data_IF_025605188854
#
_entry.id   IF_025605188854
#
_cell.length_a   1.000
_cell.length_b   1.000
_cell.length_c   1.000
_cell.angle_alpha   90.00
_cell.angle_beta   90.00
_cell.angle_gamma   90.00
#
_symmetry.space_group_name_H-M   'P 1'
#
loop_
_entity.id
_entity.type
_entity.pdbx_description
1 polymer ?
#
# COMPACT_ATOMS: atom_id res chain seq x y z
N UNK A 1 37.66 -17.49 32.80
CA UNK A 1 36.54 -17.96 33.46
C UNK A 1 35.10 -17.15 32.67
N UNK A 2 35.57 -17.95 31.34
CA UNK A 2 34.43 -19.21 31.29
C UNK A 2 33.13 -18.87 31.61
N UNK A 3 32.86 -18.20 30.05
CA UNK A 3 31.07 -18.25 30.10
C UNK A 3 30.41 -19.69 30.06
N UNK A 4 30.33 -20.13 30.91
CA UNK A 4 29.59 -21.45 30.93
C UNK A 4 28.63 -20.42 31.97
N UNK A 5 27.47 -20.97 31.24
CA UNK A 5 25.47 -20.19 31.72
C UNK A 5 25.41 -21.70 32.46
N UNK A 6 24.62 -21.48 33.75
CA UNK A 6 23.45 -22.33 34.07
C UNK A 6 21.95 -21.59 34.33
N UNK A 7 21.20 -22.22 33.69
CA UNK A 7 20.18 -22.03 33.37
C UNK A 7 19.15 -22.80 34.24
N UNK A 8 18.35 -22.49 35.11
CA UNK A 8 17.35 -23.15 36.22
C UNK A 8 16.06 -22.42 35.68
N UNK A 9 15.46 -23.87 35.95
CA UNK A 9 14.02 -23.25 34.91
C UNK A 9 13.04 -24.61 36.49
N UNK A 10 12.30 -23.65 36.59
CA UNK A 10 11.49 -24.22 37.46
C UNK A 10 9.87 -24.24 36.94
N UNK A 11 9.18 -25.42 36.85
CA UNK A 11 7.86 -25.38 36.26
C UNK A 11 6.85 -26.39 37.02
N UNK A 12 5.80 -26.23 37.12
CA UNK A 12 4.70 -26.97 37.67
C UNK A 12 5.00 -28.96 36.77
N UNK A 13 5.05 -29.86 37.40
CA UNK A 13 5.44 -31.05 36.96
C UNK A 13 4.54 -31.54 36.23
N UNK A 14 2.93 -31.47 36.50
CA UNK A 14 2.40 -31.59 35.57
C UNK A 14 1.93 -31.05 33.81
N UNK A 15 3.00 -30.07 34.13
CA UNK A 15 3.61 -29.57 32.87
C UNK A 15 4.43 -29.72 32.21
N UNK A 16 4.99 -30.67 32.74
CA UNK A 16 6.97 -31.23 32.58
C UNK A 16 6.33 -32.30 30.79
N UNK A 17 6.99 -31.85 29.94
CA UNK A 17 6.98 -32.77 29.02
C UNK A 17 8.26 -32.65 28.48
N UNK A 18 8.42 -33.92 27.26
CA UNK A 18 9.82 -33.53 26.38
C UNK A 18 9.33 -32.61 25.55
N UNK A 19 8.42 -32.08 24.97
CA UNK A 19 8.32 -31.45 23.79
C UNK A 19 8.37 -29.60 24.68
N UNK A 20 7.94 -29.68 25.72
CA UNK A 20 7.80 -28.49 26.61
C UNK A 20 9.31 -28.31 27.05
N UNK A 21 9.75 -29.53 27.56
CA UNK A 21 11.56 -29.52 27.70
C UNK A 21 12.59 -28.54 26.57
N UNK A 22 12.12 -29.23 25.32
CA UNK A 22 12.54 -28.93 23.90
C UNK A 22 12.34 -27.26 23.48
N UNK A 23 11.43 -27.09 23.48
CA UNK A 23 10.94 -25.68 23.60
C UNK A 23 11.56 -24.69 24.27
N UNK A 24 11.73 -25.05 25.55
CA UNK A 24 12.60 -24.08 26.97
C UNK A 24 13.58 -24.14 26.37
N UNK A 25 14.20 -25.52 26.04
CA UNK A 25 16.41 -25.68 24.89
C UNK A 25 16.49 -24.62 24.31
N UNK A 26 15.16 -24.73 23.21
CA UNK A 26 15.77 -23.67 22.21
C UNK A 26 15.62 -22.31 22.23
N UNK A 27 14.83 -21.92 23.33
CA UNK A 27 14.26 -20.88 23.91
C UNK A 27 16.12 -20.43 24.57
N UNK A 28 16.27 -20.91 25.49
CA UNK A 28 17.23 -20.67 25.98
C UNK A 28 18.83 -20.69 25.38
N UNK A 29 18.64 -21.04 24.05
CA UNK A 29 19.56 -21.55 22.87
C UNK A 29 19.39 -20.50 21.65
N UNK A 30 18.12 -19.25 21.83
CA UNK A 30 17.93 -18.84 21.12
C UNK A 30 18.95 -17.69 20.70
N UNK A 31 20.12 -16.93 21.38
CA UNK A 31 20.99 -16.57 21.32
C UNK A 31 21.96 -16.88 20.03
N UNK A 32 22.66 -16.11 19.64
CA UNK A 32 23.49 -16.46 18.61
C UNK A 32 24.79 -16.85 19.19
N UNK A 33 25.37 -18.31 19.07
CA UNK A 33 26.73 -18.53 19.75
C UNK A 33 26.34 -19.40 21.16
N UNK A 34 25.36 -19.73 21.78
CA UNK A 34 24.46 -20.25 22.74
C UNK A 34 24.61 -21.68 21.84
N UNK A 35 25.13 -22.45 22.81
CA UNK A 35 25.12 -23.95 22.48
C UNK A 35 24.86 -24.81 23.69
N UNK A 36 23.88 -25.89 23.67
CA UNK A 36 24.33 -26.96 24.97
C UNK A 36 24.91 -27.50 25.02
N UNK A 37 25.66 -28.15 26.28
CA UNK A 37 27.00 -28.93 26.82
C UNK A 37 25.94 -30.10 27.47
N UNK A 38 25.16 -29.71 28.19
CA UNK A 38 24.54 -30.70 29.12
C UNK A 38 23.29 -30.06 29.87
N UNK A 39 22.06 -31.05 30.38
CA UNK A 39 20.91 -30.52 30.84
C UNK A 39 20.53 -32.02 31.70
N UNK A 40 20.10 -31.60 32.99
CA UNK A 40 19.44 -32.60 33.98
C UNK A 40 17.90 -32.23 34.34
N UNK A 41 17.14 -33.06 34.91
CA UNK A 41 15.74 -33.04 35.50
C UNK A 41 16.04 -33.47 36.82
N UNK A 42 15.79 -32.63 38.22
CA UNK A 42 15.12 -33.27 39.13
C UNK A 42 13.48 -32.80 39.37
N UNK A 43 13.24 -34.06 39.44
CA UNK A 43 11.89 -33.87 39.96
C UNK A 43 11.90 -33.81 41.89
N UNK A 44 11.21 -32.81 42.31
CA UNK A 44 11.68 -33.11 44.02
C UNK A 44 10.24 -33.46 44.13
N UNK A 45 9.77 -34.01 45.45
CA UNK A 45 8.65 -34.50 46.06
C UNK A 45 7.34 -33.23 46.02
N UNK A 46 8.16 -32.32 46.10
CA UNK A 46 6.82 -30.78 45.76
C UNK A 46 5.70 -31.08 44.61
N UNK A 47 5.49 -30.01 43.99
CA UNK A 47 4.53 -29.53 42.66
C UNK A 47 5.36 -29.46 41.42
N UNK A 48 6.92 -29.17 42.11
CA UNK A 48 7.68 -28.31 40.84
C UNK A 48 8.92 -29.14 40.60
N UNK A 49 9.27 -29.12 39.14
CA UNK A 49 10.14 -29.88 38.89
C UNK A 49 11.00 -28.82 38.25
N UNK A 50 12.24 -29.01 38.59
CA UNK A 50 13.74 -28.38 38.07
C UNK A 50 14.26 -28.57 36.67
N UNK A 51 14.60 -28.05 35.81
CA UNK A 51 15.33 -28.35 34.52
C UNK A 51 16.70 -27.74 34.94
N UNK A 52 17.44 -28.10 34.83
CA UNK A 52 18.98 -27.51 34.98
C UNK A 52 19.86 -27.44 33.35
N UNK A 53 19.86 -26.28 32.48
CA UNK A 53 21.19 -26.26 31.38
C UNK A 53 21.96 -26.09 31.62
N UNK A 54 23.12 -26.36 31.25
CA UNK A 54 24.51 -25.87 31.08
C UNK A 54 24.82 -25.92 29.81
N UNK A 55 24.76 -24.24 29.75
CA UNK A 55 25.07 -23.61 28.32
C UNK A 55 26.55 -23.04 27.83
N UNK A 56 27.38 -23.28 26.82
CA UNK A 56 28.19 -23.16 26.75
C UNK A 56 27.84 -21.34 26.08
N UNK A 57 28.00 -19.89 26.70
CA UNK A 57 28.04 -19.08 25.77
C UNK A 57 29.44 -17.86 25.69
N UNK A 58 30.34 -19.04 25.37
CA UNK A 58 31.93 -18.38 24.76
C UNK A 58 31.94 -17.82 23.43
N UNK A 59 30.56 -18.42 22.97
CA UNK A 59 30.56 -17.52 21.93
C UNK A 59 29.61 -16.97 21.22
N UNK A 60 29.01 -16.08 22.56
CA UNK A 60 28.08 -15.46 22.61
C UNK A 60 28.81 -13.84 22.62
N UNK A 61 27.98 -12.80 22.10
CA UNK A 61 28.60 -11.55 22.16
C UNK A 61 28.23 -11.11 23.86
N UNK A 62 26.52 -11.28 23.93
CA UNK A 62 25.65 -10.40 24.83
C UNK A 62 25.15 -12.36 25.93
N UNK A 63 24.83 -11.96 26.94
CA UNK A 63 24.18 -12.45 27.84
C UNK A 63 22.62 -12.54 27.47
N UNK A 64 22.04 -14.01 27.49
CA UNK A 64 20.53 -13.48 27.17
C UNK A 64 20.09 -12.45 28.54
N UNK A 65 18.72 -12.09 27.87
CA UNK A 65 17.49 -11.08 29.09
C UNK A 65 17.51 -12.31 30.01
N UNK A 66 17.80 -12.07 30.61
CA UNK A 66 16.46 -12.80 31.94
C UNK A 66 15.62 -12.06 31.53
N UNK A 67 14.72 -11.22 31.86
CA UNK A 67 13.23 -11.06 32.02
C UNK A 67 12.85 -10.97 30.80
N UNK A 68 13.21 -11.24 29.68
CA UNK A 68 12.56 -11.70 28.65
C UNK A 68 12.73 -13.12 28.21
N UNK A 69 13.63 -13.67 28.74
CA UNK A 69 13.55 -15.13 28.93
C UNK A 69 12.47 -16.06 29.62
N UNK A 70 12.15 -15.24 30.79
CA UNK A 70 11.19 -15.78 31.93
C UNK A 70 9.55 -15.22 31.43
N UNK A 71 9.81 -13.81 30.89
CA UNK A 71 8.63 -13.57 30.28
C UNK A 71 7.83 -15.00 29.23
N UNK A 72 8.99 -15.17 28.46
CA UNK A 72 8.65 -16.14 27.31
C UNK A 72 8.31 -18.08 27.79
N UNK A 73 9.06 -17.89 29.16
CA UNK A 73 8.87 -19.17 29.98
C UNK A 73 7.51 -18.81 30.40
N UNK A 74 7.13 -18.27 30.89
CA UNK A 74 5.39 -17.77 31.53
C UNK A 74 4.76 -17.87 30.36
N UNK A 75 4.68 -17.63 29.51
CA UNK A 75 3.97 -17.31 27.98
C UNK A 75 4.11 -19.08 27.57
N UNK A 76 4.86 -19.91 28.03
CA UNK A 76 4.89 -21.27 27.34
C UNK A 76 4.25 -22.02 28.84
N UNK A 77 4.34 -21.93 29.57
CA UNK A 77 3.93 -22.93 30.97
C UNK A 77 2.67 -22.39 31.24
N UNK A 78 2.03 -21.24 31.20
CA UNK A 78 0.06 -20.59 31.18
C UNK A 78 0.01 -21.39 29.99
N UNK A 79 -0.42 -22.08 28.82
CA UNK A 79 -0.81 -22.77 27.69
C UNK A 79 -1.46 -22.04 26.98
N UNK A 80 -1.10 -22.37 25.95
CA UNK A 80 -1.36 -21.42 24.72
C UNK A 80 -2.47 -20.30 24.61
N UNK A 81 -3.42 -21.03 24.73
CA UNK A 81 -5.29 -20.32 25.20
C UNK A 81 -4.59 -18.86 26.14
N UNK A 82 -4.34 -19.01 26.92
CA UNK A 82 -4.34 -18.09 28.14
C UNK A 82 -3.27 -16.97 28.11
N UNK A 83 -2.00 -18.02 27.62
CA UNK A 83 -1.12 -16.82 27.09
C UNK A 83 -1.23 -16.06 25.90
N UNK A 84 -1.71 -16.43 24.86
CA UNK A 84 -2.73 -15.59 23.80
C UNK A 84 -3.90 -14.53 24.40
N UNK A 85 -4.41 -14.92 25.59
CA UNK A 85 -5.86 -13.99 26.28
C UNK A 85 -5.09 -12.82 26.65
N UNK A 86 -3.69 -13.47 27.52
CA UNK A 86 -2.92 -12.26 28.11
C UNK A 86 -2.41 -11.14 27.20
N UNK A 87 -1.82 -11.30 25.94
CA UNK A 87 -1.44 -10.42 25.08
C UNK A 87 -2.37 -9.83 24.48
N UNK A 88 -3.54 -10.25 24.25
CA UNK A 88 -5.09 -9.47 23.90
C UNK A 88 -5.72 -8.80 24.84
N UNK A 89 -5.44 -8.85 26.23
CA UNK A 89 -5.88 -8.21 27.41
C UNK A 89 -5.34 -6.67 26.79
N UNK A 90 -3.40 -6.60 26.49
CA UNK A 90 -3.50 -5.73 26.24
C UNK A 90 -3.90 -4.30 25.52
N UNK A 91 -4.65 -4.77 24.97
CA UNK A 91 -5.01 -3.48 23.95
C UNK A 91 -6.38 -3.74 23.75
N UNK A 92 -7.27 -4.95 24.39
CA UNK A 92 -8.67 -5.54 24.79
C UNK A 92 -9.32 -5.55 26.12
N UNK A 93 -10.50 -4.81 26.33
CA UNK A 93 -11.51 -5.53 27.33
C UNK A 93 -11.02 -7.31 28.01
N UNK A 94 -10.27 -7.62 29.38
CA UNK A 94 -10.20 -8.43 30.09
C UNK A 94 -11.46 -9.44 29.17
N UNK A 95 -12.50 -9.40 29.58
CA UNK A 95 -13.78 -10.57 29.39
C UNK A 95 -13.61 -10.65 27.63
N UNK A 96 -13.46 -9.51 26.92
CA UNK A 96 -13.11 -9.61 25.47
C UNK A 96 -11.89 -10.35 25.09
N UNK A 97 -10.80 -10.32 25.51
CA UNK A 97 -9.51 -10.68 25.13
C UNK A 97 -9.83 -12.35 25.54
N UNK A 98 -10.33 -12.55 26.88
CA UNK A 98 -10.54 -14.15 27.06
C UNK A 98 -11.32 -14.93 25.85
N UNK A 99 -12.44 -14.06 25.54
CA UNK A 99 -13.35 -14.55 24.26
C UNK A 99 -13.08 -14.72 23.10
N UNK A 100 -12.04 -13.85 22.66
CA UNK A 100 -11.17 -14.16 21.37
C UNK A 100 -10.26 -14.86 21.39
N UNK A 101 -9.63 -15.47 22.75
CA UNK A 101 -8.49 -16.11 22.87
C UNK A 101 -8.93 -17.24 22.56
N UNK A 102 -10.27 -17.89 23.28
CA UNK A 102 -10.97 -18.91 23.56
C UNK A 102 -11.30 -19.37 21.66
N UNK A 103 -12.21 -18.39 21.07
CA UNK A 103 -12.41 -18.75 19.69
C UNK A 103 -11.04 -19.11 18.46
N UNK A 104 -10.10 -17.84 18.69
CA UNK A 104 -9.06 -18.11 17.93
C UNK A 104 -8.02 -18.87 18.41
N UNK A 105 -7.11 -19.07 19.34
CA UNK A 105 -6.00 -19.45 19.61
C UNK A 105 -6.03 -21.25 19.19
N UNK A 106 -6.86 -21.30 19.70
CA UNK A 106 -6.74 -23.53 19.07
C UNK A 106 -7.37 -23.46 17.95
N UNK A 107 -7.19 -22.52 16.80
CA UNK A 107 -7.09 -22.79 15.37
C UNK A 107 -5.88 -22.82 15.20
N UNK A 108 -5.15 -21.80 15.45
CA UNK A 108 -3.73 -22.04 14.66
C UNK A 108 -2.47 -23.48 14.99
N UNK A 109 -2.18 -23.25 13.77
CA UNK A 109 -1.20 -24.60 13.80
C UNK A 109 -0.20 -24.99 15.04
N UNK A 110 -0.07 -26.45 15.05
CA UNK A 110 1.59 -26.70 15.86
C UNK A 110 2.33 -25.64 15.21
N UNK A 111 2.66 -25.94 14.02
CA UNK A 111 3.43 -25.24 13.39
C UNK A 111 4.38 -23.61 13.78
N UNK A 112 2.93 -22.75 13.54
CA UNK A 112 2.61 -21.58 14.01
C UNK A 112 3.01 -21.21 15.07
N UNK A 113 2.76 -21.86 16.37
CA UNK A 113 3.03 -21.29 17.65
C UNK A 113 4.11 -21.54 18.10
N UNK A 114 4.92 -22.75 17.49
CA UNK A 114 6.17 -22.56 17.73
C UNK A 114 7.31 -21.92 17.01
N UNK A 115 6.90 -21.18 16.13
CA UNK A 115 7.42 -20.65 15.40
C UNK A 115 7.51 -19.01 15.57
N UNK A 116 6.28 -18.44 15.91
CA UNK A 116 5.83 -17.11 16.38
C UNK A 116 5.56 -16.99 17.75
N UNK A 117 4.78 -17.74 18.35
CA UNK A 117 4.77 -17.67 19.89
C UNK A 117 2.84 -17.02 20.02
N UNK A 118 2.29 -16.88 21.27
CA UNK A 118 1.24 -16.03 21.76
C UNK A 118 1.04 -14.70 21.35
N UNK A 119 2.43 -14.27 22.00
CA UNK A 119 2.03 -12.54 21.61
C UNK A 119 1.87 -12.50 20.19
N UNK A 120 2.59 -13.26 19.17
CA UNK A 120 2.54 -12.58 17.41
C UNK A 120 0.89 -13.15 17.30
N UNK A 121 0.44 -14.26 17.88
CA UNK A 121 -0.71 -14.65 17.56
C UNK A 121 -1.47 -13.70 17.73
N UNK A 122 -1.28 -13.04 18.99
CA UNK A 122 -2.97 -11.84 19.45
C UNK A 122 -2.76 -10.63 18.59
N UNK A 123 -1.42 -10.34 18.29
CA UNK A 123 -1.41 -9.26 16.80
C UNK A 123 -2.20 -9.79 15.57
N UNK A 124 -2.13 -11.10 15.08
CA UNK A 124 -2.81 -11.50 13.97
C UNK A 124 -4.10 -11.61 14.13
N UNK A 125 -4.78 -12.12 15.74
CA UNK A 125 -6.01 -12.21 15.70
C UNK A 125 -6.60 -11.02 16.15
N UNK A 126 -5.98 -9.92 16.08
CA UNK A 126 -6.55 -8.69 16.03
C UNK A 126 -7.23 -8.10 14.63
N UNK A 127 -5.76 -8.39 13.60
CA UNK A 127 -6.37 -8.04 12.38
C UNK A 127 -7.19 -9.08 11.74
N UNK A 128 -7.16 -10.15 11.93
CA UNK A 128 -8.38 -11.19 11.33
C UNK A 128 -9.52 -10.59 11.84
N UNK A 129 -9.88 -10.45 13.26
CA UNK A 129 -11.13 -10.12 13.82
C UNK A 129 -11.82 -8.34 13.05
N UNK A 130 -10.77 -7.51 12.66
CA UNK A 130 -11.48 -6.50 12.65
C UNK A 130 -11.82 -6.49 11.30
N UNK A 131 -11.17 -7.19 10.37
CA UNK A 131 -11.67 -7.99 8.88
C UNK A 131 -12.82 -8.50 8.83
N UNK A 132 -12.99 -9.64 10.02
CA UNK A 132 -14.44 -10.10 10.03
C UNK A 132 -15.63 -9.34 10.60
N UNK A 133 -14.97 -8.14 11.53
CA UNK A 133 -16.11 -7.42 11.50
C UNK A 133 -16.60 -6.43 10.51
N UNK A 134 -15.58 -5.54 9.84
CA UNK A 134 -15.73 -5.02 8.53
C UNK A 134 -16.91 -6.08 7.50
N UNK A 135 -16.95 -7.00 7.44
CA UNK A 135 -17.77 -7.66 6.62
C UNK A 135 -19.14 -7.42 6.85
N UNK A 136 -19.90 -6.80 7.18
CA UNK A 136 -21.11 -6.28 7.43
C UNK A 136 -21.36 -4.88 6.98
N UNK A 137 -20.01 -4.45 6.14
CA UNK A 137 -20.38 -3.02 5.45
C UNK A 137 -20.45 -2.96 3.85
N UNK A 138 -20.72 -2.10 3.13
CA UNK A 138 -21.77 -2.39 1.90
C UNK A 138 -20.32 -2.35 0.61
N UNK A 139 -19.00 -2.70 1.26
CA UNK A 139 -17.81 -2.90 0.47
C UNK A 139 -16.85 -3.29 1.15
N UNK A 140 -16.76 -4.60 2.04
CA UNK A 140 -16.15 -5.05 2.93
C UNK A 140 -14.47 -5.46 2.16
N UNK A 141 -13.60 -4.99 3.45
CA UNK A 141 -12.00 -5.32 2.87
C UNK A 141 -12.28 -6.40 3.44
N UNK A 142 -11.20 -7.53 2.11
CA UNK A 142 -11.45 -8.75 2.21
C UNK A 142 -10.14 -9.16 2.88
N UNK A 143 -9.26 -7.92 2.72
CA UNK A 143 -7.77 -8.46 2.91
C UNK A 143 -7.15 -7.33 3.58
N UNK A 144 -6.34 -7.80 4.65
CA UNK A 144 -5.33 -6.96 5.80
C UNK A 144 -3.91 -6.64 5.83
N UNK A 145 -3.24 -5.89 5.60
CA UNK A 145 -1.67 -6.03 5.82
C UNK A 145 -1.04 -5.57 6.45
N UNK A 146 0.17 -6.57 7.44
CA UNK A 146 0.98 -5.78 8.45
C UNK A 146 2.35 -6.20 7.99
N UNK A 147 3.05 -4.95 8.52
CA UNK A 147 4.76 -5.21 8.18
C UNK A 147 4.93 -5.13 9.32
N UNK A 148 6.02 -6.40 9.65
CA UNK A 148 6.64 -6.04 11.09
C UNK A 148 8.38 -6.69 10.22
N UNK A 149 9.10 -6.68 11.44
CA UNK A 149 10.73 -7.29 11.92
C UNK A 149 10.82 -8.29 13.06
N UNK A 150 11.90 -9.26 12.94
CA UNK A 150 12.19 -10.06 13.76
C UNK A 150 13.75 -9.40 14.35
N UNK A 151 13.99 -9.70 15.48
CA UNK A 151 15.11 -8.91 16.18
C UNK A 151 16.59 -9.56 15.66
N UNK A 152 16.49 -10.64 14.45
CA UNK A 152 17.46 -11.47 13.56
C UNK A 152 17.50 -10.65 12.24
N UNK A 153 16.49 -10.25 11.77
CA UNK A 153 16.37 -9.91 10.64
C UNK A 153 17.22 -8.87 10.42
N UNK A 154 18.17 -9.01 9.17
CA UNK A 154 18.80 -8.29 8.78
C UNK A 154 18.45 -7.01 7.93
N UNK A 155 19.15 -5.43 8.10
CA UNK A 155 18.77 -4.17 7.86
C UNK A 155 17.86 -4.24 6.22
N UNK A 156 17.93 -4.84 5.84
CA UNK A 156 17.41 -4.59 4.16
C UNK A 156 16.04 -5.91 4.32
N UNK A 157 16.15 -6.72 5.12
CA UNK A 157 14.97 -7.60 5.44
C UNK A 157 14.02 -7.10 6.31
N UNK A 158 12.38 -7.05 5.32
CA UNK A 158 11.33 -6.99 5.96
C UNK A 158 10.35 -8.00 6.24
N UNK A 159 9.26 -8.07 6.58
CA UNK A 159 8.33 -8.96 6.64
C UNK A 159 6.88 -8.89 6.64
N UNK A 160 6.16 -9.36 5.75
CA UNK A 160 4.96 -8.39 5.42
C UNK A 160 4.06 -9.97 5.72
N UNK A 161 2.55 -9.92 6.64
CA UNK A 161 1.64 -10.53 6.74
C UNK A 161 0.08 -9.81 5.93
N UNK A 162 0.09 -10.70 5.36
CA UNK A 162 -1.56 -10.81 4.43
C UNK A 162 -2.48 -11.27 5.37
N UNK A 163 -3.52 -10.86 5.44
CA UNK A 163 -4.89 -11.33 6.35
C UNK A 163 -5.47 -11.63 5.73
N UNK A 164 -6.50 -12.93 5.47
CA UNK A 164 -7.64 -13.34 4.44
C UNK A 164 -8.67 -13.72 5.31
N UNK A 165 -10.06 -13.28 5.34
CA UNK A 165 -10.92 -13.71 5.81
C UNK A 165 -12.14 -14.24 4.72
N UNK A 166 -11.97 -14.31 3.62
CA UNK A 166 -12.42 -14.92 2.70
C UNK A 166 -12.07 -14.82 1.31
N UNK A 167 -12.13 -16.42 0.48
CA UNK A 167 -11.63 -16.67 -0.28
C UNK A 167 -10.06 -16.90 -0.53
N UNK A 168 -9.55 -16.67 -1.28
CA UNK A 168 -7.90 -17.39 -1.62
C UNK A 168 -6.42 -16.25 -1.63
N UNK A 169 -5.90 -15.87 -1.54
CA UNK A 169 -5.07 -15.42 -1.57
C UNK A 169 -3.54 -15.86 -2.81
N UNK A 170 -4.34 -15.55 -4.13
CA UNK A 170 -3.71 -16.22 -5.39
C UNK A 170 -1.96 -15.44 -5.48
N UNK A 171 -0.97 -15.86 -4.98
CA UNK A 171 0.78 -15.75 -5.67
C UNK A 171 0.51 -14.90 -6.79
N UNK A 172 -0.26 -14.77 -7.51
CA UNK A 172 -0.06 -14.49 -9.07
C UNK A 172 -0.78 -13.10 -9.08
N UNK A 173 -1.21 -12.73 -8.03
CA UNK A 173 -2.07 -11.54 -7.72
C UNK A 173 -1.39 -10.98 -6.28
N UNK A 174 -0.78 -11.94 -5.43
CA UNK A 174 0.11 -10.99 -4.68
C UNK A 174 1.34 -10.59 -4.90
N UNK A 175 1.94 -11.33 -5.31
CA UNK A 175 3.55 -11.25 -5.64
C UNK A 175 3.66 -9.99 -6.84
N UNK A 176 3.03 -9.65 -7.69
CA UNK A 176 3.55 -8.51 -8.72
C UNK A 176 2.56 -6.97 -8.08
N UNK A 177 1.92 -7.43 -6.32
CA UNK A 177 1.55 -6.11 -6.27
C UNK A 177 2.63 -5.45 -5.19
N UNK A 178 3.28 -6.25 -4.57
CA UNK A 178 4.41 -6.45 -3.84
C UNK A 178 5.62 -5.93 -4.88
N UNK A 179 5.62 -6.52 -5.64
CA UNK A 179 6.74 -6.18 -6.58
C UNK A 179 6.63 -4.41 -7.22
N UNK A 180 5.38 -4.14 -7.12
CA UNK A 180 4.67 -2.99 -7.73
C UNK A 180 5.04 -2.22 -6.69
N UNK A 181 4.91 -2.02 -5.10
CA UNK A 181 5.40 -1.50 -4.56
C UNK A 181 7.28 -1.56 -4.01
N UNK A 182 7.89 -1.99 -5.13
CA UNK A 182 9.10 -2.22 -5.10
C UNK A 182 10.30 -3.38 -3.95
N UNK A 183 9.34 -4.33 -3.41
CA UNK A 183 9.76 -5.06 -2.90
C UNK A 183 10.04 -6.34 -3.60
N UNK A 184 11.14 -6.99 -3.17
CA UNK A 184 11.74 -8.58 -3.73
C UNK A 184 10.87 -9.57 -2.71
N UNK A 185 10.02 -10.75 -3.85
CA UNK A 185 9.56 -11.75 -2.28
C UNK A 185 10.63 -12.62 -2.76
N UNK A 186 11.18 -12.87 -1.36
CA UNK A 186 11.94 -14.13 -1.15
C UNK A 186 11.39 -15.39 -1.18
N UNK A 187 10.56 -15.43 0.09
CA UNK A 187 9.27 -16.25 0.46
C UNK A 187 8.41 -16.46 1.21
N UNK A 188 7.32 -17.22 0.80
CA UNK A 188 6.01 -16.86 1.83
C UNK A 188 5.71 -18.08 2.52
N UNK A 189 5.15 -17.96 3.83
CA UNK A 189 4.68 -19.35 4.74
C UNK A 189 3.50 -18.82 5.27
N UNK A 190 2.83 -19.78 4.53
CA UNK A 190 1.28 -19.56 4.45
C UNK A 190 0.48 -20.19 6.22
N UNK A 191 -0.09 -19.69 6.55
CA UNK A 191 -0.77 -20.21 7.82
C UNK A 191 -2.05 -20.10 7.42
N UNK A 192 -2.96 -21.66 7.49
CA UNK A 192 -4.23 -21.74 7.23
C UNK A 192 -4.73 -22.12 8.87
N UNK A 193 -5.66 -21.22 9.35
CA UNK A 193 -6.32 -21.68 10.91
C UNK A 193 -7.12 -23.00 10.32
N UNK A 194 -7.07 -23.91 11.30
CA UNK A 194 -8.02 -25.12 11.26
C UNK A 194 -9.25 -25.03 11.45
N UNK A 195 -10.50 -23.75 11.56
CA UNK A 195 -11.16 -23.40 11.35
C UNK A 195 -11.39 -22.29 10.18
N UNK A 196 -11.27 -22.92 8.77
CA UNK A 196 -11.30 -21.69 7.60
C UNK A 196 -12.08 -20.17 8.03
N UNK A 197 -13.41 -20.87 8.96
CA UNK A 197 -14.49 -19.47 8.61
C UNK A 197 -13.18 -18.40 9.15
N UNK A 198 -11.83 -18.57 10.09
CA UNK A 198 -11.33 -17.79 11.41
C UNK A 198 -10.46 -17.05 9.69
N UNK A 199 -9.91 -17.61 8.85
CA UNK A 199 -9.19 -17.53 7.78
C UNK A 199 -7.98 -17.59 7.80
N UNK A 200 -7.06 -16.99 6.57
CA UNK A 200 -5.80 -17.72 6.89
C UNK A 200 -4.43 -16.09 6.68
N UNK A 201 -3.47 -16.56 7.26
CA UNK A 201 -2.11 -15.60 6.70
C UNK A 201 -1.47 -15.67 6.29
N UNK A 202 -0.85 -14.89 5.06
CA UNK A 202 0.39 -14.95 4.28
C UNK A 202 1.65 -14.53 5.02
N UNK A 203 2.53 -15.09 5.21
CA UNK A 203 3.54 -13.99 5.61
C UNK A 203 4.62 -13.95 4.73
N UNK A 204 4.78 -12.89 3.81
CA UNK A 204 5.63 -13.15 3.29
C UNK A 204 7.53 -12.12 3.56
N UNK A 205 8.54 -12.85 3.53
CA UNK A 205 9.97 -12.43 3.69
C UNK A 205 10.12 -12.08 2.43
N UNK A 206 10.29 -10.33 2.58
CA UNK A 206 10.69 -9.36 1.39
C UNK A 206 12.20 -9.07 1.59
N UNK A 207 12.58 -8.43 0.74
CA UNK A 207 14.03 -7.71 0.60
C UNK A 207 13.40 -6.50 -0.22
N UNK A 208 13.76 -5.22 0.88
CA UNK A 208 13.49 -3.84 0.37
C UNK A 208 14.99 -3.60 -1.16
N UNK A 209 14.70 -2.68 -1.84
CA UNK A 209 15.12 -2.07 -2.33
C UNK A 209 16.81 -1.48 -1.99
N UNK A 210 17.78 -2.04 -2.37
CA UNK A 210 19.57 -1.55 -2.37
C UNK A 210 18.80 0.19 -2.22
N UNK A 211 19.32 0.66 -1.11
CA UNK A 211 20.06 1.96 -0.64
C UNK A 211 18.68 2.51 0.26
N UNK A 212 17.72 1.66 0.83
CA UNK A 212 16.59 1.84 2.22
C UNK A 212 17.01 0.42 2.65
N UNK A 213 16.36 1.24 4.11
CA UNK A 213 16.22 0.59 5.06
C UNK A 213 15.06 -0.11 5.86
N UNK A 214 14.56 -1.33 6.19
CA UNK A 214 12.99 -1.94 6.49
C UNK A 214 13.07 -0.88 7.51
N UNK A 215 14.20 -0.52 8.57
CA UNK A 215 13.76 0.11 9.91
C UNK A 215 12.89 1.95 9.36
N UNK A 216 13.39 2.31 8.59
CA UNK A 216 12.67 3.34 7.85
C UNK A 216 11.43 3.23 7.22
N UNK A 217 11.63 2.09 6.68
CA UNK A 217 9.58 2.07 5.70
C UNK A 217 8.54 1.60 7.23
N UNK A 218 9.33 0.74 8.08
CA UNK A 218 8.91 0.75 9.39
C UNK A 218 8.03 2.21 10.00
N UNK A 219 8.78 2.98 10.32
CA UNK A 219 8.14 4.28 11.06
C UNK A 219 7.04 4.84 9.74
N UNK A 220 6.81 4.36 8.41
CA UNK A 220 5.94 5.05 8.31
C UNK A 220 4.83 3.73 7.44
N UNK A 221 5.33 2.45 8.64
CA UNK A 221 3.89 1.03 8.02
C UNK A 221 2.69 1.20 7.52
N UNK A 222 1.76 2.31 8.19
CA UNK A 222 0.64 2.45 8.38
C UNK A 222 0.12 3.06 6.97
N UNK A 223 0.67 3.71 6.68
CA UNK A 223 0.99 4.11 4.95
C UNK A 223 0.79 2.81 4.11
N UNK A 224 2.01 2.00 4.05
CA UNK A 224 2.18 1.44 3.03
C UNK A 224 0.94 0.21 3.35
N UNK A 225 1.19 -0.25 4.66
CA UNK A 225 0.31 -1.30 4.75
C UNK A 225 -1.45 -0.64 4.12
N UNK A 226 -1.80 0.34 4.06
CA UNK A 226 -3.22 0.73 3.89
C UNK A 226 -2.75 0.61 2.46
N UNK A 227 -1.71 1.42 1.81
CA UNK A 227 -1.61 1.66 0.38
C UNK A 227 -1.38 -0.36 -0.28
N UNK A 228 -1.30 -1.16 0.26
CA UNK A 228 -0.62 -2.19 -0.37
C UNK A 228 -2.17 -2.79 -0.31
N UNK A 229 -3.14 -2.58 1.12
CA UNK A 229 -4.31 -3.26 1.34
C UNK A 229 -5.37 -2.98 0.17
N UNK A 230 -5.19 -1.59 0.10
CA UNK A 230 -6.31 -1.15 -1.33
C UNK A 230 -6.12 -1.91 -2.63
N UNK A 231 -4.98 -1.83 -3.01
CA UNK A 231 -4.26 -2.66 -4.04
C UNK A 231 -4.85 -4.37 -4.17
N UNK A 232 -4.33 -5.09 -3.30
CA UNK A 232 -4.76 -6.08 -3.18
C UNK A 232 -6.53 -6.44 -2.97
N UNK A 233 -7.40 -5.38 -2.26
CA UNK A 233 -8.50 -5.36 -2.43
C UNK A 233 -9.16 -5.05 -3.88
N UNK A 234 -8.57 -4.62 -4.46
CA UNK A 234 -8.95 -3.93 -5.90
C UNK A 234 -9.59 -2.56 -5.93
N UNK A 235 -9.42 -1.96 -4.73
CA UNK A 235 -9.75 -0.37 -4.82
C UNK A 235 -8.57 0.53 -5.42
N UNK A 236 -7.49 0.23 -5.57
CA UNK A 236 -6.67 0.99 -6.13
C UNK A 236 -5.54 0.30 -7.46
N UNK A 237 -5.19 1.20 -7.55
CA UNK A 237 -4.01 0.88 -9.36
C UNK A 237 -3.14 -0.19 -8.61
N UNK A 238 -2.86 -1.44 -9.52
CA UNK A 238 -2.02 -2.22 -9.02
C UNK A 238 -0.51 -1.76 -10.68
N UNK A 239 0.39 -0.91 -9.95
CA UNK A 239 1.32 -0.13 -10.90
C UNK A 239 2.46 0.18 -10.28
N UNK A 240 3.45 0.37 -11.30
CA UNK A 240 4.59 0.64 -10.98
C UNK A 240 4.55 2.01 -9.65
N UNK A 241 3.86 2.68 -9.71
CA UNK A 241 3.37 4.02 -9.32
C UNK A 241 3.67 3.79 -8.14
N UNK A 242 3.13 2.71 -7.38
CA UNK A 242 2.90 2.14 -6.03
C UNK A 242 4.37 2.18 -5.24
N UNK A 243 5.34 1.98 -6.09
CA UNK A 243 7.33 2.01 -5.39
C UNK A 243 6.87 3.54 -4.82
N UNK A 244 6.31 4.48 -5.32
CA UNK A 244 6.85 5.95 -4.37
C UNK A 244 5.98 6.39 -3.08
N UNK A 245 5.32 5.00 -2.88
CA UNK A 245 4.88 5.20 -1.63
C UNK A 245 6.06 4.83 -0.63
N UNK A 246 6.36 3.33 -0.94
CA UNK A 246 7.47 3.54 -0.02
C UNK A 246 8.96 3.56 -0.06
N UNK A 247 9.84 4.44 -1.43
CA UNK A 247 10.47 4.79 -1.64
C UNK A 247 10.90 6.41 -1.36
N UNK A 248 9.76 6.94 -1.61
CA UNK A 248 9.64 8.50 -1.31
C UNK A 248 9.05 8.97 0.02
N UNK A 249 8.38 8.02 0.39
CA UNK A 249 7.12 8.69 1.85
C UNK A 249 5.89 9.19 1.15
N UNK A 250 5.64 8.96 -0.11
CA UNK A 250 4.59 9.99 -0.62
C UNK A 250 3.45 9.21 -0.35
N UNK A 251 2.18 10.38 0.12
CA UNK A 251 1.03 9.62 0.28
C UNK A 251 0.29 9.01 -1.05
N UNK A 252 -0.56 7.57 -0.69
CA UNK A 252 -0.85 7.14 -1.93
C UNK A 252 -1.66 7.96 -3.19
N UNK A 253 -2.43 9.10 -2.01
CA UNK A 253 -2.81 9.84 -3.10
C UNK A 253 -2.44 10.76 -4.20
N UNK A 254 -1.28 10.81 -3.17
CA UNK A 254 -0.09 11.77 -4.21
C UNK A 254 0.53 11.10 -5.24
N UNK A 255 0.52 9.68 -4.75
CA UNK A 255 1.27 8.99 -6.07
C UNK A 255 -0.03 8.85 -7.46
N UNK A 256 -1.05 8.76 -7.24
CA UNK A 256 -1.90 8.99 -7.44
C UNK A 256 -2.46 10.13 -8.50
N UNK A 257 -2.23 10.72 -8.02
CA UNK A 257 -1.87 12.37 -9.36
C UNK A 257 -0.81 12.44 -10.01
N UNK A 258 0.08 11.81 -9.56
CA UNK A 258 1.64 11.88 -10.82
C UNK A 258 1.56 10.50 -11.23
N UNK A 259 0.61 9.73 -11.00
CA UNK A 259 -0.03 9.02 -12.30
C UNK A 259 -0.67 9.11 -13.46
N UNK A 260 -1.74 9.80 -12.62
CA UNK A 260 -2.82 10.74 -13.16
C UNK A 260 -1.93 11.22 -14.42
N UNK A 261 -1.20 12.58 -13.87
CA UNK A 261 -0.56 13.19 -14.90
C UNK A 261 0.32 12.14 -15.92
N UNK A 262 0.86 11.35 -15.65
CA UNK A 262 1.29 10.44 -16.57
C UNK A 262 0.91 9.94 -17.33
N UNK A 263 -0.62 9.19 -17.12
CA UNK A 263 -1.81 9.12 -18.33
C UNK A 263 -2.23 10.14 -19.04
N UNK A 264 -1.92 11.42 -18.66
CA UNK A 264 -2.81 12.66 -19.57
C UNK A 264 -1.20 12.41 -20.39
N UNK A 265 0.08 13.07 -20.25
CA UNK A 265 1.16 12.72 -20.86
C UNK A 265 1.27 11.76 -22.47
N UNK A 266 0.90 10.51 -21.66
CA UNK A 266 0.24 9.62 -22.62
C UNK A 266 -0.22 9.93 -23.89
N UNK A 267 -1.60 10.79 -23.47
CA UNK A 267 -2.47 11.09 -24.43
C UNK A 267 -1.73 12.40 -25.16
N UNK A 268 -0.76 13.01 -25.05
CA UNK A 268 -0.19 14.22 -25.48
C UNK A 268 0.83 13.33 -26.52
N UNK A 269 1.42 12.21 -26.64
CA UNK A 269 2.62 11.72 -27.43
C UNK A 269 3.82 11.57 -26.78
N UNK A 270 3.87 11.51 -25.28
CA UNK A 270 4.94 11.62 -24.33
C UNK A 270 5.09 9.74 -24.84
N UNK A 271 6.64 9.59 -24.99
CA UNK A 271 6.86 7.88 -25.44
C UNK A 271 7.59 7.84 -24.36
N UNK A 272 7.73 8.18 -22.91
CA UNK A 272 8.50 7.52 -21.71
C UNK A 272 7.41 6.27 -21.55
N UNK A 273 8.48 5.22 -21.15
CA UNK A 273 7.30 3.87 -20.49
C UNK A 273 7.40 4.24 -18.95
N UNK A 274 6.44 3.89 -18.25
CA UNK A 274 5.67 3.84 -17.01
C UNK A 274 7.29 3.53 -16.44
N UNK A 275 8.27 2.58 -16.23
CA UNK A 275 9.40 2.21 -15.32
C UNK A 275 10.53 3.58 -15.72
N UNK A 276 10.78 4.21 -16.97
CA UNK A 276 11.09 5.19 -16.90
C UNK A 276 10.72 6.12 -16.47
N UNK A 277 9.41 6.45 -16.17
CA UNK A 277 8.66 7.93 -15.36
C UNK A 277 9.13 7.60 -13.87
N UNK A 278 8.46 6.54 -13.72
CA UNK A 278 8.85 5.88 -11.98
C UNK A 278 10.48 5.80 -11.53
N UNK A 279 10.75 5.22 -11.89
CA UNK A 279 12.36 5.66 -11.83
C UNK A 279 13.03 7.05 -11.57
N UNK A 280 12.85 7.57 -12.51
CA UNK A 280 12.86 9.17 -12.56
C UNK A 280 12.44 9.77 -11.41
N UNK A 281 10.94 9.65 -11.04
CA UNK A 281 10.10 10.15 -9.81
C UNK A 281 10.94 9.71 -8.53
N UNK A 282 11.23 8.12 -8.30
CA UNK A 282 12.46 7.70 -7.20
C UNK A 282 13.25 8.35 -6.93
N UNK A 283 14.12 8.39 -8.43
CA UNK A 283 15.22 8.42 -8.33
C UNK A 283 15.63 10.57 -7.56
N UNK A 284 14.60 10.68 -7.81
CA UNK A 284 14.43 12.44 -7.20
C UNK A 284 13.91 12.90 -5.81
N UNK A 285 13.34 12.05 -5.00
CA UNK A 285 12.41 12.10 -3.92
C UNK A 285 11.89 13.32 -3.70
N UNK A 286 13.34 14.37 -3.46
CA UNK A 286 12.69 15.74 -3.19
C UNK A 286 11.88 16.61 -3.72
N UNK A 287 12.41 16.43 -5.41
CA UNK A 287 11.46 16.75 -6.73
C UNK A 287 10.02 16.36 -6.29
N UNK A 288 9.55 15.14 -6.39
CA UNK A 288 8.52 14.16 -6.08
C UNK A 288 7.40 14.96 -5.01
N UNK A 289 8.24 14.89 -3.96
CA UNK A 289 7.37 15.57 -2.53
C UNK A 289 7.40 17.36 -3.11
N UNK A 290 7.89 17.72 -3.52
CA UNK A 290 7.98 18.76 -3.85
C UNK A 290 6.52 19.62 -4.59
N UNK A 291 6.69 18.43 -5.70
CA UNK A 291 5.52 18.41 -6.93
C UNK A 291 4.25 18.17 -6.15
N UNK A 292 4.03 17.38 -4.84
CA UNK A 292 2.72 16.99 -4.48
C UNK A 292 2.80 17.92 -3.47
N UNK A 293 3.72 18.47 -2.47
CA UNK A 293 3.45 19.81 -2.06
C UNK A 293 2.91 20.95 -2.93
N UNK A 294 3.76 21.12 -3.87
CA UNK A 294 3.15 22.10 -4.75
C UNK A 294 1.99 22.06 -4.97
N UNK A 295 1.13 21.14 -5.33
CA UNK A 295 -0.07 20.30 -5.85
C UNK A 295 -1.16 20.73 -4.60
N UNK A 296 -0.70 20.53 -3.48
CA UNK A 296 -1.77 20.62 -2.22
C UNK A 296 -1.73 21.90 -2.33
N UNK A 297 -0.51 22.55 -1.89
CA UNK A 297 -0.67 24.41 -2.05
C UNK A 297 -1.52 25.09 -2.39
N UNK A 298 -1.50 24.86 -3.81
CA UNK A 298 -2.24 25.17 -4.80
C UNK A 298 -3.73 25.18 -4.67
N UNK A 299 -4.08 23.86 -4.48
CA UNK A 299 -5.57 23.24 -5.04
C UNK A 299 -5.97 22.91 -3.70
N UNK A 300 -5.59 22.58 -2.16
CA UNK A 300 -6.88 22.36 -0.96
C UNK A 300 -7.28 23.55 -1.12
N UNK A 301 -8.62 23.50 -0.56
CA UNK A 301 -9.24 24.66 -0.27
C UNK A 301 -9.18 24.74 1.16
N UNK A 302 -9.05 23.38 2.09
CA UNK A 302 -8.89 23.82 3.44
C UNK A 302 -7.42 23.72 3.76
N UNK A 303 -6.58 24.76 3.27
CA UNK A 303 -4.70 24.59 3.23
C UNK A 303 -4.79 25.52 4.25
N UNK A 304 -4.32 24.85 5.42
CA UNK A 304 -4.19 26.13 6.33
C UNK A 304 -2.74 26.93 6.50
N UNK A 305 -2.41 28.36 6.57
CA UNK A 305 -1.30 28.81 6.70
C UNK A 305 -1.03 30.04 4.93
N UNK A 306 -0.07 30.13 5.31
CA UNK A 306 0.72 31.06 4.04
C UNK A 306 0.46 30.18 3.00
N UNK A 307 -0.72 30.00 2.35
CA UNK A 307 -0.42 29.82 1.13
C UNK A 307 0.78 29.82 -0.23
N UNK A 308 1.10 31.04 0.00
CA UNK A 308 1.77 31.78 -1.02
C UNK A 308 3.39 31.47 -0.51
N UNK A 309 3.43 31.35 0.87
CA UNK A 309 4.80 31.28 1.55
C UNK A 309 5.16 29.31 1.06
N UNK A 310 4.16 28.64 1.21
CA UNK A 310 3.99 27.47 0.98
C UNK A 310 4.50 27.00 -0.59
N UNK A 311 3.43 27.45 -1.59
CA UNK A 311 4.07 27.60 -2.97
C UNK A 311 5.43 28.54 -3.13
N UNK A 312 5.77 29.32 -2.47
CA UNK A 312 7.21 29.85 -2.84
C UNK A 312 8.32 28.48 -2.32
N UNK A 313 8.13 27.87 -1.56
CA UNK A 313 8.66 26.72 -0.32
C UNK A 313 8.75 25.48 -1.39
N UNK A 314 7.96 25.28 -1.66
CA UNK A 314 7.87 24.16 -2.43
C UNK A 314 8.30 24.19 -4.05
N UNK A 315 8.21 25.21 -4.63
CA UNK A 315 8.61 25.87 -5.58
C UNK A 315 10.24 25.57 -5.87
N UNK A 316 10.81 26.11 -4.81
CA UNK A 316 12.25 26.42 -4.07
C UNK A 316 13.23 24.75 -3.94
N UNK A 317 12.00 24.02 -3.25
CA UNK A 317 12.69 22.55 -2.69
C UNK A 317 12.54 21.96 -4.08
N UNK A 318 11.58 22.40 -5.31
CA UNK A 318 11.32 21.52 -6.50
C UNK A 318 13.17 22.12 -7.14
N UNK A 319 13.44 23.40 -7.28
CA UNK A 319 14.39 23.72 -8.10
C UNK A 319 16.06 23.39 -7.55
N UNK A 320 16.21 22.99 -5.98
CA UNK A 320 16.91 22.77 -5.53
C UNK A 320 17.32 21.07 -5.96
N UNK A 321 15.80 20.14 -5.80
CA UNK A 321 16.18 18.77 -5.93
C UNK A 321 16.46 18.28 -7.27
N UNK A 322 15.42 19.11 -7.95
CA UNK A 322 16.33 19.37 -9.41
C UNK A 322 17.81 19.27 -10.19
N UNK A 323 18.48 20.14 -9.13
CA UNK A 323 19.75 20.35 -9.56
C UNK A 323 20.64 18.93 -8.63
N UNK A 324 20.37 18.27 -8.21
CA UNK A 324 20.78 16.93 -7.99
C UNK A 324 20.90 16.32 -8.87
N UNK A 325 19.57 16.13 -10.23
CA UNK A 325 19.50 15.46 -10.80
C UNK A 325 20.48 15.02 -12.13
N UNK A 326 20.94 14.06 -12.09
CA UNK A 326 22.22 14.33 -13.04
C UNK A 326 21.82 13.67 -14.31
N UNK A 327 21.17 12.96 -14.53
CA UNK A 327 20.11 12.38 -15.53
C UNK A 327 19.37 13.24 -16.42
N UNK A 328 19.87 13.89 -17.90
CA UNK A 328 19.32 14.65 -18.41
C UNK A 328 18.09 14.60 -19.34
N UNK A 329 17.89 13.09 -19.27
CA UNK A 329 16.28 12.72 -19.26
C UNK A 329 15.07 12.60 -18.13
N UNK A 330 15.69 12.39 -16.87
CA UNK A 330 14.96 12.28 -15.95
C UNK A 330 14.69 14.07 -15.60
N UNK A 331 15.49 14.82 -15.69
CA UNK A 331 15.40 16.32 -15.50
C UNK A 331 14.29 16.71 -16.67
N UNK A 332 14.41 16.75 -18.00
CA UNK A 332 13.48 17.16 -18.84
C UNK A 332 12.08 16.28 -18.52
N UNK A 333 12.03 14.89 -18.07
CA UNK A 333 10.86 14.57 -17.50
C UNK A 333 10.17 15.07 -16.63
N UNK A 334 11.24 15.62 -15.08
CA UNK A 334 10.49 15.93 -14.03
C UNK A 334 10.04 17.42 -14.47
N UNK A 335 10.72 18.09 -15.01
CA UNK A 335 10.48 19.51 -15.32
C UNK A 335 8.74 19.68 -16.51
N UNK A 336 8.44 18.42 -17.46
CA UNK A 336 7.36 18.11 -18.27
C UNK A 336 6.44 17.91 -16.67
N UNK A 337 6.32 17.13 -16.13
CA UNK A 337 5.58 17.02 -15.07
C UNK A 337 5.01 18.05 -13.88
N UNK A 338 6.33 18.59 -13.81
CA UNK A 338 5.73 20.08 -13.16
C UNK A 338 5.39 21.05 -14.18
N UNK A 339 5.80 21.46 -15.39
CA UNK A 339 4.83 21.89 -16.06
C UNK A 339 3.01 22.14 -16.31
N UNK A 340 2.89 20.07 -16.24
CA UNK A 340 1.36 19.87 -16.39
C UNK A 340 0.67 20.17 -14.95
N UNK A 341 1.61 20.15 -13.71
CA UNK A 341 0.94 20.70 -12.43
C UNK A 341 1.00 22.32 -12.78
N UNK A 342 1.66 23.20 -12.92
CA UNK A 342 1.34 24.24 -13.25
C UNK A 342 0.47 24.91 -13.90
N UNK A 343 -0.03 23.78 -15.26
CA UNK A 343 -1.52 23.95 -16.32
C UNK A 343 -2.65 23.69 -15.72
N UNK A 344 -2.86 23.08 -14.57
CA UNK A 344 -3.71 22.73 -13.29
C UNK A 344 -4.58 24.03 -13.22
N UNK A 345 -5.76 24.67 -13.64
CA UNK A 345 -6.69 25.29 -13.10
C UNK A 345 -7.62 25.28 -11.95
N UNK A 346 -8.12 23.92 -12.02
CA UNK A 346 -8.97 23.21 -10.60
C UNK A 346 -9.10 21.69 -10.98
N UNK A 347 -9.04 21.51 -9.55
CA UNK A 347 -9.19 19.71 -9.48
C UNK A 347 -10.12 19.35 -8.47
N UNK A 348 -10.92 18.79 -8.80
CA UNK A 348 -11.52 17.94 -7.73
C UNK A 348 -10.89 17.17 -6.71
N UNK A 349 -9.42 16.81 -6.51
CA UNK A 349 -8.62 16.05 -5.77
C UNK A 349 -8.74 16.23 -4.40
N UNK A 350 -9.24 16.92 -4.12
CA UNK A 350 -9.55 17.43 -2.30
C UNK A 350 -10.82 17.67 -1.65
N UNK A 351 -11.92 16.84 -2.66
CA UNK A 351 -13.39 16.55 -2.96
C UNK A 351 -13.48 15.23 -2.78
N UNK A 352 -14.96 14.72 -1.80
CA UNK A 352 -15.20 13.09 -2.03
C UNK A 352 -15.42 12.78 -3.28
N UNK A 353 -15.54 13.55 -4.04
CA UNK A 353 -15.87 12.99 -5.65
C UNK A 353 -14.58 12.22 -6.25
N UNK A 354 -13.52 12.77 -5.70
CA UNK A 354 -11.80 11.86 -6.08
C UNK A 354 -11.67 10.76 -5.81
N UNK A 355 -12.64 10.28 -4.68
CA UNK A 355 -12.73 9.05 -4.51
C UNK A 355 -13.42 8.13 -5.30
N UNK A 356 -14.15 8.45 -6.65
CA UNK A 356 -14.73 7.95 -7.64
C UNK A 356 -13.88 8.37 -9.01
N UNK A 357 -13.30 9.19 -8.85
CA UNK A 357 -12.36 9.60 -10.21
C UNK A 357 -11.47 11.11 -10.30
N UNK A 358 -10.45 11.28 -9.98
CA UNK A 358 -9.80 12.52 -10.02
C UNK A 358 -10.03 13.39 -11.79
N UNK A 359 -10.04 14.74 -11.51
CA UNK A 359 -10.75 15.25 -12.75
C UNK A 359 -9.36 16.41 -12.77
N UNK A 360 -8.29 16.69 -13.50
CA UNK A 360 -7.59 18.07 -14.09
C UNK A 360 -8.38 18.92 -15.04
N UNK A 361 -8.74 20.05 -14.80
CA UNK A 361 -8.92 21.39 -15.52
C UNK A 361 -7.79 21.72 -16.05
N UNK A 362 -6.99 21.99 -17.23
CA UNK A 362 -5.89 22.39 -17.66
C UNK A 362 -5.95 23.26 -18.91
N UNK A 363 -4.98 24.56 -18.13
CA UNK A 363 -4.59 25.55 -19.63
C UNK A 363 -4.09 25.15 -20.53
N UNK A 364 -4.68 24.59 -21.73
CA UNK A 364 -3.72 23.90 -22.86
C UNK A 364 -2.55 24.48 -23.45
N UNK A 365 -2.63 26.01 -23.08
CA UNK A 365 -1.37 27.21 -24.04
C UNK A 365 -0.49 26.59 -22.40
N UNK A 366 -0.41 26.05 -21.67
CA UNK A 366 0.63 26.12 -20.99
C UNK A 366 1.25 24.99 -20.78
N UNK A 367 0.71 23.66 -21.01
CA UNK A 367 0.92 22.18 -21.47
C UNK A 367 1.84 22.04 -22.76
N UNK A 368 3.42 21.74 -22.55
CA UNK A 368 3.98 21.61 -23.12
C UNK A 368 3.97 20.97 -24.70
N UNK A 369 4.50 21.02 -25.87
CA UNK A 369 4.38 19.90 -26.51
C UNK A 369 2.88 19.36 -27.64
N UNK A 370 1.89 20.14 -26.76
CA UNK A 370 0.30 19.81 -27.36
C UNK A 370 0.58 19.95 -29.09
N UNK A 371 -0.51 19.32 -29.64
CA UNK A 371 -0.39 19.10 -31.37
C UNK A 371 -1.35 20.40 -31.76
N UNK A 372 -1.10 21.74 -32.56
CA UNK A 372 -2.24 22.77 -32.82
C UNK A 372 -3.32 21.48 -33.38
N UNK A 373 -4.27 22.39 -33.57
CA UNK A 373 -4.61 23.71 -32.41
C UNK A 373 -4.98 23.52 -31.38
N UNK A 374 -4.68 23.85 -30.37
CA UNK A 374 -4.80 24.23 -28.60
C UNK A 374 -5.97 24.56 -28.57
N UNK A 375 -6.34 23.28 -27.90
CA UNK A 375 -7.63 23.58 -26.77
C UNK A 375 -7.24 24.62 -26.05
N UNK A 376 -8.77 25.51 -25.60
CA UNK A 376 -8.87 26.49 -24.81
C UNK A 376 -8.69 26.09 -23.30
N UNK A 377 -8.91 25.16 -23.12
CA UNK A 377 -9.10 24.16 -21.94
C UNK A 377 -9.13 22.57 -22.27
N UNK A 378 -8.92 21.49 -21.68
CA UNK A 378 -8.85 20.21 -21.36
C UNK A 378 -9.23 20.07 -20.25
N UNK A 379 -10.37 19.33 -19.76
CA UNK A 379 -10.51 18.61 -18.42
C UNK A 379 -10.27 16.65 -18.54
N UNK A 380 -9.38 16.54 -17.99
CA UNK A 380 -8.42 15.27 -18.01
C UNK A 380 -9.15 14.96 -16.94
N UNK A 381 -9.83 13.33 -16.93
CA UNK A 381 -10.90 12.32 -16.08
C UNK A 381 -9.80 10.94 -15.85
N UNK A 382 -9.66 10.62 -15.01
CA UNK A 382 -8.70 9.45 -14.37
C UNK A 382 -9.13 8.71 -13.22
N UNK A 383 -9.38 7.68 -13.17
CA UNK A 383 -9.40 6.49 -12.07
C UNK A 383 -8.94 4.84 -12.63
N UNK A 384 -8.84 4.32 -11.81
CA UNK A 384 -8.37 2.69 -11.84
C UNK A 384 -9.87 2.65 -12.84
N UNK A 385 -11.07 2.85 -12.74
CA UNK A 385 -12.20 2.19 -14.17
C UNK A 385 -12.09 3.10 -15.20
N UNK A 386 -12.14 4.46 -15.11
CA UNK A 386 -12.13 5.55 -16.22
C UNK A 386 -10.81 6.25 -16.56
N UNK A 387 -10.89 6.20 -17.86
CA UNK A 387 -10.00 7.54 -18.46
C UNK A 387 -10.58 8.67 -19.58
N UNK A 388 -10.26 9.54 -19.67
CA UNK A 388 -11.36 10.38 -20.14
C UNK A 388 -10.54 11.80 -20.55
N UNK A 389 -11.20 12.50 -21.62
CA UNK A 389 -10.56 13.81 -21.98
C UNK A 389 -12.11 14.75 -22.78
N UNK A 390 -12.11 15.94 -22.20
CA UNK A 390 -13.41 16.86 -22.42
C UNK A 390 -12.44 18.30 -23.06
N UNK A 391 -12.33 18.08 -24.50
CA UNK A 391 -12.11 19.42 -24.83
C UNK A 391 -13.04 20.94 -25.11
N UNK A 392 -12.37 21.60 -25.03
CA UNK A 392 -13.09 22.84 -25.63
C UNK A 392 -12.13 24.38 -26.22
N UNK A 393 -13.13 24.35 -26.93
CA UNK A 393 -12.09 25.87 -27.71
C UNK A 393 -12.24 26.73 -27.72
N UNK A 394 -13.38 27.34 -26.67
CA UNK A 394 -13.49 28.35 -25.80
C UNK A 394 -14.70 28.00 -24.30
N UNK A 395 -14.97 29.67 -24.18
CA UNK A 395 -15.64 29.61 -23.13
C UNK A 395 -16.75 29.67 -22.88
N UNK A 396 -17.86 29.29 -24.01
CA UNK A 396 -18.73 28.54 -24.36
C UNK A 396 -18.59 27.36 -25.78
N UNK A 397 -19.03 26.73 -25.42
CA UNK A 397 -18.92 25.28 -26.57
C UNK A 397 -19.69 24.30 -26.58
N UNK A 398 -19.85 23.84 -27.42
CA UNK A 398 -21.23 22.62 -27.45
C UNK A 398 -20.56 21.77 -27.88
N UNK A 399 -20.31 20.31 -27.87
CA UNK A 399 -20.67 18.57 -28.42
C UNK A 399 -20.74 17.66 -27.58
N UNK A 400 -20.77 16.55 -28.44
CA UNK A 400 -21.41 15.38 -27.50
C UNK A 400 -20.39 14.55 -27.29
N UNK A 401 -19.98 13.52 -26.13
CA UNK A 401 -18.98 12.23 -26.17
C UNK A 401 -18.77 11.43 -26.98
N UNK A 402 -17.73 10.60 -26.94
CA UNK A 402 -17.57 9.27 -27.58
C UNK A 402 -16.93 8.10 -26.67
N UNK A 403 -17.96 7.16 -26.30
CA UNK A 403 -16.67 5.93 -25.81
C UNK A 403 -15.64 5.74 -26.76
N UNK A 404 -14.30 5.76 -26.61
CA UNK A 404 -13.17 5.31 -27.21
C UNK A 404 -12.83 3.87 -26.42
N UNK A 405 -12.48 3.39 -27.99
CA UNK A 405 -12.02 1.68 -27.41
C UNK A 405 -9.94 2.34 -27.81
N UNK A 406 -9.51 3.40 -28.09
CA UNK A 406 -8.04 3.86 -27.90
C UNK A 406 -7.32 4.03 -26.55
N UNK A 407 -7.08 3.18 -25.40
CA UNK A 407 -6.68 3.34 -24.60
C UNK A 407 -5.64 4.60 -24.72
N UNK A 408 -4.69 4.75 -25.56
CA UNK A 408 -3.30 5.29 -25.35
C UNK A 408 -3.45 6.57 -26.11
N UNK A 409 -4.33 7.10 -26.86
CA UNK A 409 -4.68 7.88 -28.00
C UNK A 409 -5.73 8.61 -28.70
N UNK A 410 -6.92 8.55 -27.79
CA UNK A 410 -8.19 8.86 -27.66
C UNK A 410 -8.05 10.13 -27.71
N UNK A 411 -7.25 11.18 -27.05
CA UNK A 411 -7.11 12.47 -26.93
C UNK A 411 -7.12 12.80 -28.40
N UNK A 412 -6.42 12.42 -29.13
CA UNK A 412 -6.31 12.65 -30.59
C UNK A 412 -7.57 12.41 -31.13
N UNK A 413 -8.13 10.89 -30.64
CA UNK A 413 -9.42 11.26 -31.64
C UNK A 413 -10.66 12.39 -31.05
N UNK A 414 -10.63 12.85 -30.22
CA UNK A 414 -11.59 13.63 -29.28
C UNK A 414 -11.14 14.92 -30.18
N UNK A 415 -9.83 15.16 -30.55
CA UNK A 415 -9.41 16.68 -31.07
C UNK A 415 -9.66 16.55 -32.30
N UNK A 416 -9.22 15.51 -33.17
CA UNK A 416 -9.81 15.51 -34.73
C UNK A 416 -11.39 15.80 -34.56
N UNK A 417 -12.21 15.12 -33.91
CA UNK A 417 -14.08 15.24 -33.81
C UNK A 417 -14.21 16.78 -33.14
N UNK A 418 -13.29 17.42 -32.27
CA UNK A 418 -13.39 18.40 -32.04
C UNK A 418 -12.93 19.37 -32.91
N UNK A 419 -12.07 19.40 -33.57
CA UNK A 419 -12.01 20.44 -34.93
C UNK A 419 -13.28 20.38 -36.00
N UNK A 420 -13.41 18.97 -35.94
CA UNK A 420 -14.45 18.76 -37.56
C UNK A 420 -16.15 19.38 -36.47
N UNK A 421 -16.22 19.48 -35.52
CA UNK A 421 -17.97 20.30 -34.61
C UNK A 421 -17.38 21.96 -35.27
N UNK A 422 -16.00 22.79 -35.49
CA UNK A 422 -16.35 23.93 -35.57
C UNK A 422 -16.69 24.11 -37.02
N UNK A 423 -16.48 23.43 -38.08
CA UNK A 423 -17.46 23.75 -38.93
C UNK A 423 -18.96 23.31 -38.77
N UNK A 424 -19.32 22.32 -38.02
CA UNK A 424 -20.84 21.88 -38.48
C UNK A 424 -21.44 23.01 -37.39
N UNK A 425 -21.42 23.89 -36.06
CA UNK A 425 -21.54 24.66 -35.45
C UNK A 425 -21.91 26.19 -35.90
N UNK A 426 -20.77 26.67 -37.08
CA UNK A 426 -20.20 28.01 -36.98
C UNK A 426 -21.42 28.95 -37.15
N UNK A 427 -22.56 28.54 -37.35
CA UNK A 427 -24.07 29.29 -37.47
C UNK A 427 -24.28 29.36 -36.44
N UNK A 428 -24.35 28.70 -35.15
CA UNK A 428 -25.29 28.50 -33.91
C UNK A 428 -24.13 29.05 -32.69
N UNK A 429 -22.85 28.09 -32.54
CA UNK A 429 -21.95 28.84 -31.22
C UNK A 429 -20.19 28.19 -32.17
N UNK A 430 -19.39 29.46 -32.43
CA UNK A 430 -18.58 29.72 -33.30
C UNK A 430 -17.56 28.63 -32.33
N UNK A 431 -17.19 28.04 -31.21
CA UNK A 431 -16.99 27.44 -30.68
C UNK A 431 -17.20 26.07 -30.28
N UNK A 432 -16.55 25.05 -31.38
CA UNK A 432 -16.21 23.76 -30.67
C UNK A 432 -16.22 22.67 -29.60
N UNK A 433 -16.52 22.05 -28.81
CA UNK A 433 -16.36 21.18 -27.58
C UNK A 433 -16.50 19.41 -27.91
N UNK A 434 -15.93 18.61 -27.54
CA UNK A 434 -16.20 17.27 -27.98
C UNK A 434 -15.33 16.78 -26.38
N UNK A 435 -15.90 15.44 -25.97
CA UNK A 435 -15.40 14.57 -24.89
C UNK A 435 -15.37 13.02 -25.38
N UNK A 436 -14.42 12.31 -24.60
CA UNK A 436 -14.19 11.19 -25.04
C UNK A 436 -14.08 10.45 -23.83
N UNK A 437 -14.09 9.41 -23.43
CA UNK A 437 -13.66 8.50 -22.34
C UNK A 437 -13.73 6.99 -22.79
N UNK A 438 -12.50 6.27 -22.07
CA UNK A 438 -12.28 4.99 -21.97
C UNK A 438 -12.13 4.09 -20.84
N UNK A 439 -13.02 3.16 -21.04
CA UNK A 439 -13.71 2.07 -19.92
C UNK A 439 -12.53 1.25 -19.52
N UNK A 440 -11.44 0.71 -18.64
CA UNK A 440 -10.76 0.02 -18.43
C UNK A 440 -10.70 -1.26 -18.05
N UNK A 441 -11.83 -1.50 -17.40
CA UNK A 441 -12.31 -2.93 -17.05
C UNK A 441 -13.28 -3.50 -17.91
N UNK A 442 -13.47 -3.10 -19.04
CA UNK A 442 -14.67 -4.24 -19.84
C UNK A 442 -13.83 -5.12 -19.66
N UNK A 443 -15.08 -6.60 -19.74
CA UNK A 443 -15.40 -7.58 -19.30
C UNK A 443 -15.02 -7.66 -21.38
N UNK A 444 -14.55 -9.38 -21.39
CA UNK A 444 -14.77 -9.97 -22.95
C UNK A 444 -16.21 -9.53 -23.18
N UNK A 445 -16.49 -9.31 -24.56
CA UNK A 445 -18.17 -9.32 -24.65
C UNK A 445 -18.24 -10.38 -25.58
N UNK A 446 -17.39 -11.68 -25.87
CA UNK A 446 -17.81 -12.65 -25.95
C UNK A 446 -18.07 -13.41 -24.73
N UNK A 447 -17.62 -13.25 -23.65
CA UNK A 447 -18.04 -14.04 -22.63
C UNK A 447 -19.17 -13.38 -21.91
N UNK A 448 -18.84 -11.98 -21.91
CA UNK A 448 -20.58 -11.81 -21.15
C UNK A 448 -20.22 -9.89 -21.61
N UNK A 449 -21.41 -10.20 -22.81
CA UNK A 449 -22.12 -9.03 -23.49
C UNK A 449 -22.88 -8.19 -22.25
N UNK A 450 -23.63 -8.48 -21.57
CA UNK A 450 -24.46 -7.56 -20.78
C UNK A 450 -23.60 -6.93 -19.93
N UNK A 451 -22.33 -7.81 -19.25
CA UNK A 451 -21.62 -7.48 -18.18
C UNK A 451 -20.46 -5.87 -18.98
N UNK A 452 -20.33 -6.17 -20.38
CA UNK A 452 -19.76 -5.32 -20.79
C UNK A 452 -20.50 -4.16 -21.03
N UNK A 453 -21.56 -4.34 -21.66
CA UNK A 453 -22.63 -3.22 -21.28
C UNK A 453 -22.95 -2.30 -20.56
N UNK A 454 -23.22 -3.23 -19.01
CA UNK A 454 -23.12 -2.41 -17.87
C UNK A 454 -21.66 -1.18 -17.12
N UNK A 455 -20.88 -1.99 -17.55
CA UNK A 455 -19.58 -1.60 -17.19
C UNK A 455 -18.95 -0.20 -18.46
N UNK A 456 -19.74 -0.92 -19.09
CA UNK A 456 -19.45 0.69 -20.51
C UNK A 456 -20.51 2.22 -19.56
N UNK A 457 -21.79 1.55 -19.55
CA UNK A 457 -22.56 2.59 -18.82
C UNK A 457 -22.32 3.17 -17.11
N UNK A 458 -21.85 2.35 -16.61
CA UNK A 458 -21.11 2.99 -15.55
C UNK A 458 -20.04 3.80 -15.48
N UNK A 459 -19.10 3.45 -16.62
CA UNK A 459 -17.88 4.41 -17.33
C UNK A 459 -18.23 5.78 -17.55
N UNK A 460 -19.30 5.76 -18.22
CA UNK A 460 -20.04 6.84 -19.14
C UNK A 460 -20.08 7.93 -17.40
N UNK A 461 -21.23 7.21 -17.05
CA UNK A 461 -21.86 7.63 -15.16
C UNK A 461 -20.76 8.47 -14.92
N UNK A 462 -19.80 7.84 -14.49
CA UNK A 462 -18.62 8.00 -13.65
C UNK A 462 -18.18 9.34 -14.30
N UNK A 463 -17.57 9.31 -15.59
CA UNK A 463 -17.06 9.96 -16.55
C UNK A 463 -17.97 11.70 -16.31
N UNK A 464 -19.04 11.45 -16.27
CA UNK A 464 -20.11 12.51 -16.20
C UNK A 464 -19.99 13.38 -15.29
N UNK A 465 -20.10 12.18 -13.91
CA UNK A 465 -20.54 12.87 -12.49
C UNK A 465 -18.22 13.39 -12.17
N UNK A 466 -18.05 13.24 -12.74
CA UNK A 466 -16.28 13.78 -12.43
C UNK A 466 -16.24 15.06 -12.49
N UNK A 467 -16.77 15.51 -14.52
CA UNK A 467 -16.85 16.24 -15.26
C UNK A 467 -17.41 17.57 -14.44
N UNK A 468 -18.68 17.13 -14.15
CA UNK A 468 -19.53 17.96 -12.83
C UNK A 468 -19.02 18.33 -11.56
N UNK A 469 -18.47 17.59 -11.15
CA UNK A 469 -17.47 17.89 -10.04
C UNK A 469 -16.36 19.13 -10.07
N UNK A 470 -16.05 19.35 -11.33
CA UNK A 470 -15.25 20.70 -11.78
C UNK A 470 -16.19 21.91 -12.54
N UNK A 471 -16.95 21.66 -12.78
CA UNK A 471 -17.87 22.42 -14.35
C UNK A 471 -18.71 23.33 -13.79
N UNK A 472 -19.35 23.36 -12.33
CA UNK A 472 -19.95 24.07 -11.74
C UNK A 472 -19.33 25.63 -10.97
N UNK A 473 -20.24 27.29 -10.89
CA UNK A 473 -19.27 28.22 -11.16
C UNK A 473 -19.02 28.52 -9.79
N UNK A 474 -20.09 28.08 -8.55
CA UNK A 474 -19.81 28.32 -7.07
C UNK A 474 -18.36 28.11 -6.51
N UNK A 475 -17.82 28.94 -6.18
CA UNK A 475 -16.35 29.12 -5.68
C UNK A 475 -16.29 29.00 -4.28
#
# INVERSE_FOLDING_TARGET
LERHVFAFVWLPRDQLSTDVRLQIQAMLLATPGAALLDWSLEVESGSLALLRFLIDARGCDDLPDDAAVEALLVDLLRGWNEAVATHLATHEEEGRAAALAARYAPAFPTGYRLSYGAAEAARDIAKLRTLALAETEANPADRAVRLYRLGEDGPERLRLKVYVVKGALALSDAVPALENFGFRVAAEVPTFLTDPALGSIHDFILTVPAGLEAGVLLERSGLIEDALADVLNGLAEDDPFNRLVAATGLAPRGANWLRAVYRYLRQTGVSYTIYTVVDALVGAPQVTRAMAALFTARHDPAFAGGRGEAIAAAQTAFTRGLAKVSAINDDRLLRLYRAVIDAVLRTNAFAPAAGEALAFKLDSALVPGLPKPLPWREVFVYSRRVEGIHLRSGAVARGGLRWSDRRDDFRTEVLGLMKAQRVKNAVIVPTGAKGGFYPKQLPSPALDREAWAAEGRASYEIFIRTLLSITDNIV
#
